data_IF_473725946351
#
_entry.id   IF_473725946351
#
_cell.length_a   1.000
_cell.length_b   1.000
_cell.length_c   1.000
_cell.angle_alpha   90.00
_cell.angle_beta   90.00
_cell.angle_gamma   90.00
#
_symmetry.space_group_name_H-M   'P 1'
#
loop_
_entity.id
_entity.type
_entity.pdbx_description
1 polymer ?
#
# COMPACT_ATOMS: atom_id res chain seq x y z
N UNK A 1 -20.55 -20.28 28.49
CA UNK A 1 -21.17 -19.43 28.40
C UNK A 1 -20.36 -18.45 29.52
N UNK A 2 -19.44 -17.76 28.68
CA UNK A 2 -19.07 -16.84 30.02
C UNK A 2 -18.08 -15.44 29.07
N UNK A 3 -19.18 -14.86 28.38
CA UNK A 3 -18.58 -13.48 27.57
C UNK A 3 -17.91 -12.53 28.10
N UNK A 4 -16.75 -12.70 28.31
CA UNK A 4 -16.01 -11.63 28.43
C UNK A 4 -15.86 -10.35 27.86
N UNK A 5 -15.96 -9.16 27.90
CA UNK A 5 -16.29 -7.67 27.43
C UNK A 5 -14.82 -7.46 27.84
N UNK A 6 -13.46 -7.04 26.71
CA UNK A 6 -12.53 -6.29 26.94
C UNK A 6 -12.55 -4.91 27.15
N UNK A 7 -12.36 -4.23 28.31
CA UNK A 7 -12.53 -3.04 28.54
C UNK A 7 -11.48 -2.26 27.58
N UNK A 8 -12.49 -1.04 26.70
CA UNK A 8 -11.71 -0.22 25.88
C UNK A 8 -10.67 0.89 27.17
N UNK A 9 -9.66 0.99 26.87
CA UNK A 9 -9.00 2.14 27.85
C UNK A 9 -9.13 2.61 27.35
N UNK A 10 -9.65 4.28 27.29
CA UNK A 10 -9.33 5.71 26.08
C UNK A 10 -7.77 6.31 26.78
N UNK A 11 -7.07 6.36 26.31
CA UNK A 11 -6.22 6.99 26.58
C UNK A 11 -5.88 8.70 26.15
N UNK A 12 -6.25 9.34 27.14
CA UNK A 12 -6.39 10.85 27.27
C UNK A 12 -5.07 11.20 26.78
N UNK A 13 -4.04 11.55 25.78
CA UNK A 13 -3.04 12.10 25.19
C UNK A 13 -3.33 13.55 25.47
N UNK A 14 -2.87 14.30 26.40
CA UNK A 14 -2.78 15.47 26.56
C UNK A 14 -1.42 15.83 25.91
N UNK A 15 -2.35 16.76 24.44
CA UNK A 15 -1.13 17.41 23.36
C UNK A 15 -0.87 18.69 24.01
N UNK A 16 0.59 18.51 24.03
CA UNK A 16 1.13 20.24 24.29
C UNK A 16 0.99 20.69 23.06
N UNK A 17 0.20 22.10 23.68
CA UNK A 17 0.16 23.34 22.12
C UNK A 17 0.88 23.30 21.23
N UNK A 18 1.11 22.44 19.96
CA UNK A 18 2.28 22.80 18.78
C UNK A 18 1.91 23.86 18.45
N UNK A 19 2.83 25.22 18.14
CA UNK A 19 2.31 26.11 17.44
C UNK A 19 2.59 25.73 15.65
N UNK A 20 1.27 25.87 15.89
CA UNK A 20 1.06 25.78 14.11
C UNK A 20 1.85 26.62 13.16
N UNK A 21 2.13 25.85 12.73
CA UNK A 21 3.07 27.02 11.20
C UNK A 21 1.70 26.97 10.32
N UNK A 22 1.15 28.47 10.40
CA UNK A 22 0.44 29.08 9.36
C UNK A 22 0.22 27.69 7.75
N UNK A 23 -0.35 27.18 7.97
CA UNK A 23 -0.68 26.48 6.43
C UNK A 23 -1.36 27.28 5.60
N UNK A 24 -0.64 27.20 4.67
CA UNK A 24 -0.91 28.05 3.03
C UNK A 24 -2.28 27.29 3.09
N UNK A 25 -3.54 28.33 2.84
CA UNK A 25 -5.00 27.50 2.41
C UNK A 25 -4.82 27.01 1.11
N UNK A 26 -4.79 25.48 0.34
CA UNK A 26 -4.56 25.31 -0.63
C UNK A 26 -6.25 25.09 -1.36
N UNK A 27 -7.06 25.35 -0.37
CA UNK A 27 -8.15 24.64 -0.71
C UNK A 27 -8.99 25.35 -2.14
N UNK A 28 -8.53 26.43 -2.65
CA UNK A 28 -8.18 27.03 -4.06
C UNK A 28 -8.27 26.51 -5.23
N UNK A 29 -7.14 25.27 -5.36
CA UNK A 29 -6.53 24.92 -6.38
C UNK A 29 -7.60 23.41 -6.48
N UNK A 30 -7.21 23.27 -7.95
CA UNK A 30 -7.88 21.97 -8.44
C UNK A 30 -7.22 21.56 -9.84
N UNK A 31 -7.44 20.38 -10.37
CA UNK A 31 -7.17 19.92 -11.48
C UNK A 31 -7.25 21.19 -12.36
N UNK A 32 -7.86 22.51 -12.70
CA UNK A 32 -7.84 23.14 -13.59
C UNK A 32 -7.16 24.53 -13.49
N UNK A 33 -6.76 24.53 -12.16
CA UNK A 33 -6.08 25.62 -11.34
C UNK A 33 -4.76 25.31 -10.38
N UNK A 34 -3.86 24.77 -10.80
CA UNK A 34 -2.87 23.90 -10.51
C UNK A 34 -2.26 24.38 -8.84
N UNK A 35 -2.05 23.63 -7.71
CA UNK A 35 -0.98 24.16 -6.82
C UNK A 35 0.59 24.46 -8.03
N UNK A 36 0.88 26.01 -7.52
CA UNK A 36 2.23 26.36 -8.00
C UNK A 36 3.21 25.27 -7.66
N UNK A 37 4.36 25.23 -8.04
CA UNK A 37 5.91 24.36 -8.12
C UNK A 37 6.09 24.75 -7.02
N UNK A 38 6.18 25.95 -6.24
CA UNK A 38 6.96 26.54 -5.26
C UNK A 38 5.94 26.34 -3.60
N UNK A 39 4.45 25.60 -3.94
CA UNK A 39 3.61 25.71 -2.90
C UNK A 39 3.44 24.08 -2.56
N UNK A 40 4.26 23.23 -4.01
CA UNK A 40 3.81 21.81 -3.54
C UNK A 40 4.31 20.91 -1.85
N UNK A 41 3.62 19.96 -1.66
CA UNK A 41 3.82 19.41 -0.61
C UNK A 41 5.41 18.58 -0.83
N UNK A 42 6.16 18.48 0.16
CA UNK A 42 6.95 17.61 0.12
C UNK A 42 6.67 16.32 -0.75
N UNK A 43 7.33 15.89 -1.40
CA UNK A 43 7.10 14.36 -2.49
C UNK A 43 7.27 13.10 -1.21
N UNK A 44 6.29 12.59 -1.27
CA UNK A 44 6.29 11.47 -0.69
C UNK A 44 5.22 10.10 -0.59
N UNK A 45 5.69 9.27 -1.74
CA UNK A 45 4.76 8.22 -2.11
C UNK A 45 4.51 7.27 -1.52
N UNK A 46 3.61 6.77 -1.49
CA UNK A 46 3.05 5.39 -0.43
C UNK A 46 4.18 4.38 -0.51
N UNK A 47 4.82 4.36 -2.13
CA UNK A 47 5.81 3.36 -1.44
C UNK A 47 7.41 3.38 -0.61
N UNK A 48 8.03 2.69 0.07
CA UNK A 48 7.82 0.83 -0.66
C UNK A 48 6.87 0.24 0.32
N UNK A 49 6.32 0.70 1.23
CA UNK A 49 5.20 0.41 2.21
C UNK A 49 3.82 -0.77 1.42
N UNK A 50 3.44 -1.36 2.10
CA UNK A 50 2.19 -1.57 1.69
C UNK A 50 0.99 -1.37 1.81
N UNK A 51 1.24 -0.60 3.07
CA UNK A 51 0.02 0.50 3.29
C UNK A 51 -0.15 2.26 2.49
N UNK A 52 -0.97 2.76 2.57
CA UNK A 52 -0.95 3.76 1.83
C UNK A 52 -1.03 4.88 2.79
N UNK A 53 -0.26 6.35 2.43
CA UNK A 53 -0.73 7.06 3.60
C UNK A 53 -1.52 7.73 2.96
N UNK A 54 -1.83 9.27 4.10
CA UNK A 54 -3.06 10.25 4.23
C UNK A 54 -2.61 11.04 3.29
N UNK A 55 -1.85 11.31 2.41
CA UNK A 55 -1.45 12.60 1.91
C UNK A 55 -2.00 12.04 0.48
N UNK A 56 -2.84 12.93 -0.02
CA UNK A 56 -3.34 13.07 -1.62
C UNK A 56 -2.36 13.91 -2.54
N UNK A 57 -2.17 13.85 -4.02
CA UNK A 57 -1.71 14.34 -5.04
C UNK A 57 -1.81 15.51 -4.95
N UNK A 58 -0.89 16.86 -5.03
CA UNK A 58 -1.36 18.05 -5.19
C UNK A 58 -2.07 18.43 -6.20
N UNK A 59 -3.29 19.06 -6.18
CA UNK A 59 -3.71 19.19 -7.36
C UNK A 59 -3.69 19.40 -8.81
N UNK A 60 -3.93 19.32 -9.83
CA UNK A 60 -3.55 19.78 -10.91
C UNK A 60 -1.85 18.69 -11.18
N UNK A 61 -1.95 18.33 -10.51
CA UNK A 61 0.15 17.58 -10.51
C UNK A 61 -0.68 15.70 -10.44
N UNK A 62 0.36 15.41 -11.42
CA UNK A 62 0.34 13.58 -11.38
C UNK A 62 1.46 13.09 -10.77
N UNK A 63 1.43 11.94 -10.19
CA UNK A 63 2.32 11.26 -9.55
C UNK A 63 2.37 9.76 -10.72
N UNK A 64 3.67 9.13 -10.56
CA UNK A 64 3.52 7.60 -11.08
C UNK A 64 4.39 6.88 -10.30
N UNK A 65 3.68 5.70 -9.69
CA UNK A 65 4.79 5.00 -8.72
C UNK A 65 4.83 3.55 -8.99
N UNK A 66 5.55 2.98 -9.17
CA UNK A 66 5.70 1.51 -9.76
C UNK A 66 6.96 0.40 -9.51
N UNK A 67 6.46 -0.92 -9.56
CA UNK A 67 7.80 -1.08 -9.09
C UNK A 67 8.80 -2.02 -10.70
N UNK A 68 10.13 -1.73 -10.36
CA UNK A 68 10.78 -1.78 -11.22
C UNK A 68 10.95 -3.91 -11.55
N UNK A 69 11.27 -4.28 -10.52
CA UNK A 69 10.86 -5.84 -10.73
C UNK A 69 10.54 -5.66 -9.33
N UNK A 70 9.74 -6.81 -8.71
CA UNK A 70 9.63 -7.54 -7.70
C UNK A 70 9.64 -9.05 -7.85
N UNK A 71 10.42 -9.64 -7.06
CA UNK A 71 10.39 -11.03 -6.96
C UNK A 71 9.92 -11.79 -5.75
N UNK A 72 9.16 -13.01 -5.85
CA UNK A 72 8.38 -13.46 -4.27
C UNK A 72 8.84 -15.10 -4.62
N UNK A 73 9.34 -15.59 -3.56
CA UNK A 73 8.89 -17.17 -3.16
C UNK A 73 7.93 -17.32 -2.01
N UNK A 74 7.50 -18.37 -2.38
CA UNK A 74 5.99 -19.19 -1.07
C UNK A 74 6.50 -20.48 -1.38
N UNK A 75 5.93 -21.23 -0.39
CA UNK A 75 6.01 -22.58 -0.04
C UNK A 75 4.28 -22.79 0.51
N UNK A 76 3.99 -23.39 -0.16
CA UNK A 76 2.52 -24.03 0.40
C UNK A 76 2.44 -25.78 -0.20
N UNK A 77 2.40 -26.42 0.96
CA UNK A 77 2.01 -27.87 0.78
C UNK A 77 3.01 -28.77 -0.25
N UNK A 78 4.39 -28.93 0.04
CA UNK A 78 5.32 -28.92 -0.76
C UNK A 78 5.53 -28.54 -2.04
N UNK A 79 4.93 -27.09 -2.59
CA UNK A 79 4.82 -26.64 -3.45
C UNK A 79 5.81 -25.31 -3.73
N UNK A 80 6.86 -25.02 -4.53
CA UNK A 80 7.65 -24.13 -4.09
C UNK A 80 7.14 -23.03 -5.46
N UNK A 81 6.74 -22.06 -5.09
CA UNK A 81 6.72 -21.00 -6.34
C UNK A 81 7.37 -19.86 -6.42
N UNK A 82 8.00 -19.48 -7.33
CA UNK A 82 8.63 -18.45 -7.82
C UNK A 82 7.66 -17.69 -8.22
N UNK A 83 7.74 -16.49 -7.84
CA UNK A 83 6.70 -15.24 -8.87
C UNK A 83 7.67 -13.97 -9.05
N UNK A 84 7.63 -13.36 -10.30
CA UNK A 84 8.36 -11.83 -10.74
C UNK A 84 6.92 -11.12 -11.41
N UNK A 85 7.37 -10.30 -10.84
CA UNK A 85 6.20 -8.91 -11.00
C UNK A 85 7.04 -7.82 -12.14
N UNK A 86 6.86 -7.32 -12.88
CA UNK A 86 7.45 -6.29 -13.16
C UNK A 86 6.60 -5.45 -13.86
N UNK A 87 7.05 -3.81 -13.67
CA UNK A 87 5.92 -2.86 -14.54
C UNK A 87 4.74 -2.48 -14.36
N UNK A 88 4.33 -2.55 -12.79
CA UNK A 88 3.08 -2.57 -12.06
C UNK A 88 2.61 -1.11 -12.03
N UNK A 89 2.67 -0.06 -12.83
CA UNK A 89 2.18 1.40 -12.21
C UNK A 89 0.90 1.70 -11.98
N UNK A 90 1.11 2.65 -10.59
CA UNK A 90 0.21 3.31 -10.19
C UNK A 90 0.30 4.80 -10.57
N UNK A 91 -0.66 5.54 -11.32
CA UNK A 91 -1.13 6.94 -12.10
C UNK A 91 -2.02 7.36 -10.70
N UNK A 92 -1.44 8.82 -10.22
CA UNK A 92 -2.50 9.03 -9.53
C UNK A 92 -2.24 10.63 -10.24
N UNK A 93 -3.38 11.03 -10.08
CA UNK A 93 -3.73 12.74 -10.56
C UNK A 93 -4.87 13.20 -9.10
N UNK A 94 -3.99 14.64 -9.09
CA UNK A 94 -4.54 15.13 -8.05
C UNK A 94 -5.55 16.10 -8.21
N UNK A 95 -6.96 15.87 -7.80
CA UNK A 95 -8.23 16.35 -8.38
C UNK A 95 -8.45 17.80 -7.70
N UNK A 96 -8.43 17.88 -6.27
CA UNK A 96 -8.22 19.21 -5.05
C UNK A 96 -7.17 18.88 -4.41
N UNK A 97 -7.37 19.63 -3.31
CA UNK A 97 -6.38 19.58 -2.34
C UNK A 97 -6.30 18.45 -1.70
N UNK A 98 -7.73 17.85 -1.50
CA UNK A 98 -8.08 17.09 -0.23
C UNK A 98 -8.44 15.50 -0.97
N UNK A 99 -7.92 15.71 -2.69
CA UNK A 99 -9.03 14.72 -3.47
C UNK A 99 -7.77 13.91 -4.26
N UNK A 100 -7.33 12.86 -4.91
CA UNK A 100 -6.68 12.61 -5.87
C UNK A 100 -7.95 11.23 -6.47
N UNK A 101 -6.92 10.83 -7.82
CA UNK A 101 -7.79 9.73 -8.33
C UNK A 101 -6.14 8.91 -8.70
N UNK A 102 -6.59 7.55 -8.88
CA UNK A 102 -5.62 7.12 -8.66
C UNK A 102 -5.77 5.39 -10.09
N UNK A 103 -4.97 4.82 -10.82
CA UNK A 103 -5.39 4.08 -11.58
C UNK A 103 -3.68 2.74 -11.66
N UNK A 104 -4.39 2.05 -11.32
CA UNK A 104 -3.05 1.11 -10.67
C UNK A 104 -2.81 -0.58 -12.00
N UNK A 105 -2.36 -0.52 -12.39
CA UNK A 105 -2.24 -1.47 -13.48
C UNK A 105 -1.46 -2.44 -13.05
N UNK A 106 -1.98 -3.68 -12.60
CA UNK A 106 -0.94 -4.68 -12.20
C UNK A 106 -0.27 -5.32 -13.42
N UNK A 107 1.30 -4.85 -13.21
CA UNK A 107 2.34 -5.31 -14.29
C UNK A 107 2.40 -6.46 -15.13
N UNK A 108 3.39 -6.94 -15.60
CA UNK A 108 3.87 -8.37 -16.20
C UNK A 108 4.44 -9.17 -15.05
N UNK A 109 3.42 -10.38 -14.93
CA UNK A 109 3.57 -11.51 -14.19
C UNK A 109 4.16 -12.29 -14.86
N UNK A 110 5.07 -13.08 -14.06
CA UNK A 110 5.59 -14.78 -14.44
C UNK A 110 5.78 -15.57 -12.67
N UNK A 111 4.83 -16.86 -12.70
CA UNK A 111 4.71 -17.69 -12.04
C UNK A 111 5.18 -19.18 -12.09
N UNK A 112 6.21 -19.20 -11.81
CA UNK A 112 6.65 -21.06 -11.75
C UNK A 112 6.61 -21.96 -10.55
N UNK A 113 5.57 -22.55 -11.01
CA UNK A 113 5.19 -24.01 -9.48
C UNK A 113 6.29 -24.46 -9.95
N UNK A 114 7.11 -25.19 -8.74
CA UNK A 114 7.77 -26.39 -8.95
C UNK A 114 7.77 -27.50 -7.67
N UNK A 115 6.89 -28.44 -7.98
CA UNK A 115 6.97 -29.45 -6.93
C UNK A 115 8.24 -30.24 -6.29
N UNK A 116 8.28 -30.01 -5.12
CA UNK A 116 9.97 -30.63 -4.21
C UNK A 116 9.61 -32.12 -4.65
N UNK A 117 8.67 -32.93 -4.82
CA UNK A 117 8.86 -34.33 -5.17
C UNK A 117 8.77 -35.02 -6.43
N UNK A 118 8.79 -34.14 -7.70
CA UNK A 118 9.03 -34.12 -8.66
C UNK A 118 9.21 -33.32 -9.98
N UNK A 119 10.69 -33.45 -9.83
CA UNK A 119 11.38 -31.86 -10.86
C UNK A 119 11.33 -31.82 -12.03
N UNK A 120 10.14 -32.66 -13.07
CA UNK A 120 9.82 -32.94 -13.88
C UNK A 120 7.99 -32.14 -13.90
N UNK A 121 7.45 -31.57 -13.32
CA UNK A 121 6.36 -31.14 -12.57
C UNK A 121 6.57 -29.11 -12.58
N UNK A 122 6.87 -28.37 -14.01
CA UNK A 122 6.61 -27.47 -13.76
C UNK A 122 5.13 -26.52 -14.35
N UNK A 123 4.81 -26.06 -13.20
CA UNK A 123 3.21 -25.24 -13.72
C UNK A 123 4.07 -24.12 -14.17
N UNK A 124 3.74 -23.26 -15.18
CA UNK A 124 3.96 -21.75 -15.31
C UNK A 124 2.89 -20.95 -16.30
N UNK A 125 2.79 -19.71 -15.56
CA UNK A 125 1.95 -18.83 -16.22
C UNK A 125 2.18 -17.26 -16.14
N UNK A 126 2.01 -16.75 -17.48
CA UNK A 126 2.26 -15.65 -17.88
C UNK A 126 1.18 -14.41 -18.16
N UNK A 127 1.79 -13.27 -17.81
CA UNK A 127 0.49 -12.13 -18.34
C UNK A 127 0.35 -10.90 -17.45
N UNK A 128 -0.65 -10.31 -17.81
CA UNK A 128 -0.76 -9.19 -16.86
C UNK A 128 -2.14 -9.38 -15.95
N UNK A 129 -1.92 -8.98 -14.71
CA UNK A 129 -2.86 -8.83 -13.54
C UNK A 129 -4.26 -7.34 -13.81
N UNK A 130 -5.04 -8.08 -12.64
CA UNK A 130 -6.23 -6.91 -12.85
C UNK A 130 -5.81 -4.95 -12.31
N UNK A 131 -6.90 -4.47 -12.84
CA UNK A 131 -6.72 -3.30 -13.07
C UNK A 131 -7.45 -2.96 -11.84
N UNK A 132 -7.25 -1.59 -10.89
CA UNK A 132 -7.44 -1.40 -9.74
C UNK A 132 -8.24 0.56 -10.32
N UNK A 133 -9.25 0.82 -9.66
CA UNK A 133 -9.45 2.20 -9.36
C UNK A 133 -9.61 2.68 -8.08
N UNK A 134 -8.70 3.50 -7.59
CA UNK A 134 -9.13 4.47 -6.72
C UNK A 134 -9.53 5.31 -6.53
N UNK A 135 -9.75 6.13 -5.10
CA UNK A 135 -9.81 7.63 -4.89
C UNK A 135 -9.65 8.00 -3.40
N UNK A 136 -7.85 8.73 -3.35
CA UNK A 136 -7.91 8.77 -1.86
C UNK A 136 -8.50 10.12 -1.60
N UNK A 137 -9.56 10.46 -0.20
CA UNK A 137 -10.23 11.51 0.08
C UNK A 137 -9.22 11.71 1.65
N UNK A 138 -8.41 13.17 1.64
CA UNK A 138 -8.34 12.99 2.74
C UNK A 138 -9.07 13.96 3.87
N UNK A 139 -9.32 13.30 5.14
CA UNK A 139 -10.13 14.21 5.87
C UNK A 139 -9.51 15.05 6.71
N UNK A 140 -8.39 14.72 7.01
CA UNK A 140 -7.40 15.64 8.16
C UNK A 140 -5.70 15.38 7.82
N UNK A 141 -5.40 16.37 8.49
CA UNK A 141 -3.74 16.30 8.27
C UNK A 141 -2.89 16.36 6.91
N UNK A 142 -4.17 16.74 5.96
CA UNK A 142 -3.02 16.33 4.67
C UNK A 142 -1.81 17.19 4.33
N UNK A 143 -1.68 18.06 4.51
CA UNK A 143 -0.84 19.34 4.59
C UNK A 143 0.92 19.21 5.63
N UNK A 144 0.28 19.74 7.28
CA UNK A 144 0.73 19.41 8.27
C UNK A 144 -0.28 18.87 9.16
N UNK A 145 0.51 18.68 10.37
CA UNK A 145 -0.16 18.51 11.62
C UNK A 145 -0.03 17.15 12.14
N UNK A 146 -0.08 16.53 13.67
CA UNK A 146 0.52 15.90 14.13
C UNK A 146 -0.64 14.60 13.86
N UNK A 147 -1.30 14.35 13.46
CA UNK A 147 -2.54 13.39 12.98
C UNK A 147 -3.07 13.62 11.37
N UNK A 148 -3.11 12.57 10.75
CA UNK A 148 -3.52 12.43 9.50
C UNK A 148 -4.72 11.58 9.08
N UNK A 149 -5.76 11.71 8.12
CA UNK A 149 -6.40 10.50 8.06
C UNK A 149 -7.18 10.54 6.98
N UNK A 150 -7.24 9.38 6.00
CA UNK A 150 -7.66 9.64 4.61
C UNK A 150 -8.56 8.35 4.82
N UNK A 151 -9.54 8.40 3.69
CA UNK A 151 -10.44 7.11 2.89
C UNK A 151 -10.09 6.94 1.48
N UNK A 152 -10.17 5.76 1.54
CA UNK A 152 -9.48 5.15 0.05
C UNK A 152 -10.76 3.89 -0.38
N UNK A 153 -12.08 4.46 -1.06
CA UNK A 153 -12.52 3.03 -2.09
C UNK A 153 -11.75 3.01 -2.77
N UNK A 154 -12.22 1.45 -3.34
CA UNK A 154 -11.36 0.99 -4.82
C UNK A 154 -12.28 0.36 -5.49
N UNK A 155 -12.02 0.17 -6.31
CA UNK A 155 -12.73 -0.86 -7.32
C UNK A 155 -11.65 -1.90 -7.94
N UNK A 156 -11.43 -3.57 -7.78
CA UNK A 156 -10.80 -4.21 -8.97
C UNK A 156 -11.52 -4.70 -10.22
N UNK A 157 -11.39 -4.39 -10.87
CA UNK A 157 -11.89 -4.85 -12.50
C UNK A 157 -10.97 -5.93 -12.99
N UNK A 158 -12.00 -6.94 -13.50
CA UNK A 158 -11.36 -8.23 -13.87
C UNK A 158 -10.68 -8.46 -15.28
N UNK A 159 -9.73 -7.29 -15.38
CA UNK A 159 -9.07 -7.52 -17.07
C UNK A 159 -7.82 -7.82 -17.24
N UNK A 160 -7.23 -8.79 -16.23
CA UNK A 160 -6.18 -9.63 -16.39
C UNK A 160 -6.42 -10.84 -17.31
N UNK A 161 -5.00 -11.33 -17.64
CA UNK A 161 -4.86 -12.71 -18.75
C UNK A 161 -5.24 -13.46 -17.98
N UNK A 162 -6.29 -14.45 -18.14
CA UNK A 162 -6.56 -15.57 -18.16
C UNK A 162 -5.89 -16.37 -16.94
N UNK A 163 -5.82 -17.11 -15.76
CA UNK A 163 -5.16 -17.48 -14.82
C UNK A 163 -3.71 -16.81 -14.22
N UNK A 164 -4.37 -15.60 -14.43
CA UNK A 164 -3.48 -14.77 -13.51
C UNK A 164 -4.34 -13.95 -12.29
N UNK A 165 -5.52 -13.80 -12.43
CA UNK A 165 -6.21 -13.78 -11.63
C UNK A 165 -8.12 -14.16 -11.52
N UNK A 166 -8.59 -14.06 -10.44
CA UNK A 166 -9.82 -14.76 -10.45
C UNK A 166 -10.97 -14.56 -11.00
N UNK A 167 -10.95 -13.50 -12.02
CA UNK A 167 -11.64 -13.00 -12.87
C UNK A 167 -13.07 -12.32 -12.28
N UNK A 168 -12.73 -11.62 -11.35
CA UNK A 168 -14.03 -11.55 -10.36
C UNK A 168 -13.82 -9.61 -9.75
N UNK A 169 -15.30 -8.85 -10.25
CA UNK A 169 -15.15 -7.53 -9.57
C UNK A 169 -14.62 -7.79 -8.82
N UNK A 170 -14.03 -7.05 -7.42
CA UNK A 170 -13.75 -7.07 -6.12
C UNK A 170 -13.67 -5.35 -5.84
N UNK A 171 -13.40 -5.19 -4.68
CA UNK A 171 -13.47 -3.82 -3.92
C UNK A 171 -13.68 -3.90 -2.72
N UNK A 172 -13.13 -2.40 -1.81
CA UNK A 172 -13.23 -2.46 -0.32
C UNK A 172 -12.81 -1.12 -0.04
N UNK A 173 -12.77 -0.55 0.89
CA UNK A 173 -12.49 0.77 1.43
C UNK A 173 -10.85 0.39 2.66
N UNK A 174 -10.06 1.50 2.40
CA UNK A 174 -8.86 1.68 3.24
C UNK A 174 -9.01 2.94 3.74
N UNK A 175 -8.71 2.72 4.72
CA UNK A 175 -8.52 3.61 6.13
C UNK A 175 -7.31 3.92 6.60
N UNK A 176 -5.99 4.74 6.06
CA UNK A 176 -5.09 4.90 6.89
C UNK A 176 -5.05 6.52 7.51
N UNK A 177 -4.59 6.31 8.77
CA UNK A 177 -4.53 7.12 10.25
C UNK A 177 -2.94 7.02 10.68
N UNK A 178 -2.42 8.47 10.13
CA UNK A 178 -0.75 9.05 10.10
C UNK A 178 -0.97 9.56 11.79
N UNK A 179 0.35 9.07 12.20
CA UNK A 179 0.73 9.67 13.72
C UNK A 179 1.99 10.32 13.34
N UNK A 180 2.29 11.74 13.81
CA UNK A 180 3.49 12.18 13.67
C UNK A 180 4.42 12.56 14.91
N UNK A 181 4.68 11.54 15.46
CA UNK A 181 5.27 12.08 16.90
C UNK A 181 6.93 12.11 16.67
N UNK A 182 7.67 13.50 17.27
CA UNK A 182 8.69 13.79 16.54
C UNK A 182 8.82 14.05 15.09
N UNK A 183 10.03 13.06 15.03
CA UNK A 183 10.35 12.55 13.46
C UNK A 183 10.15 11.61 12.55
N UNK A 184 9.21 10.83 13.70
CA UNK A 184 8.59 9.65 12.93
C UNK A 184 7.23 9.71 12.23
N UNK A 185 7.38 9.05 11.58
CA UNK A 185 5.61 8.91 11.11
C UNK A 185 5.42 7.49 10.79
N UNK A 186 4.37 7.28 11.90
CA UNK A 186 3.14 6.27 12.16
C UNK A 186 2.11 5.94 11.49
N UNK A 187 2.19 4.98 10.48
CA UNK A 187 0.92 4.88 10.23
C UNK A 187 0.05 3.26 10.38
N UNK A 188 -1.30 3.48 10.89
CA UNK A 188 -1.97 2.33 11.22
C UNK A 188 -3.42 2.78 10.10
N UNK A 189 -3.34 1.16 9.64
CA UNK A 189 -3.87 1.19 8.39
C UNK A 189 -5.57 -0.51 8.70
N UNK A 190 -6.36 0.00 8.17
CA UNK A 190 -7.23 -1.10 8.37
C UNK A 190 -7.71 -1.19 6.79
N UNK A 191 -8.20 -1.78 6.62
CA UNK A 191 -8.58 -2.31 4.65
C UNK A 191 -9.50 -3.41 5.18
N UNK A 192 -10.97 -3.07 4.41
CA UNK A 192 -12.39 -4.00 4.52
C UNK A 192 -12.74 -4.38 2.63
N UNK A 193 -12.03 -5.36 2.71
CA UNK A 193 -12.56 -5.89 1.02
C UNK A 193 -13.78 -6.76 1.22
N UNK A 194 -14.40 -6.64 0.06
CA UNK A 194 -15.50 -7.67 -0.54
C UNK A 194 -14.70 -8.68 -1.67
N UNK A 195 -14.58 -9.85 -1.33
CA UNK A 195 -13.58 -10.96 -2.04
C UNK A 195 -14.46 -11.95 -2.86
N UNK A 196 -14.08 -12.84 -3.62
CA UNK A 196 -14.61 -13.95 -4.35
C UNK A 196 -14.18 -14.78 -3.68
N UNK A 197 -14.52 -16.34 -3.19
CA UNK A 197 -13.52 -17.05 -2.55
C UNK A 197 -13.16 -17.88 -3.67
N UNK A 198 -12.18 -18.23 -3.43
CA UNK A 198 -11.26 -19.36 -4.84
C UNK A 198 -11.64 -20.68 -4.86
N UNK A 199 -12.36 -21.28 -3.55
CA UNK A 199 -12.78 -22.35 -3.41
C UNK A 199 -14.80 -22.60 -3.94
N UNK A 200 -15.17 -21.30 -3.89
CA UNK A 200 -16.52 -21.52 -3.94
C UNK A 200 -17.11 -20.57 -4.73
N UNK A 201 -18.09 -20.21 -5.20
CA UNK A 201 -18.95 -18.89 -6.06
C UNK A 201 -19.07 -17.84 -4.94
N UNK A 202 -19.48 -17.81 -3.55
CA UNK A 202 -19.40 -16.89 -2.49
C UNK A 202 -18.50 -15.79 -2.47
N UNK A 203 -19.01 -15.12 -1.86
CA UNK A 203 -18.18 -13.55 -1.54
C UNK A 203 -17.92 -13.62 0.08
N UNK A 204 -16.81 -13.40 0.29
CA UNK A 204 -16.18 -13.09 1.93
C UNK A 204 -15.57 -11.79 2.07
N UNK A 205 -15.84 -11.18 3.36
CA UNK A 205 -14.97 -10.16 3.71
C UNK A 205 -13.43 -10.37 4.22
N UNK A 206 -12.91 -9.45 3.79
CA UNK A 206 -11.16 -9.48 4.07
C UNK A 206 -10.66 -8.66 5.21
N UNK A 207 -10.18 -8.71 5.95
CA UNK A 207 -9.50 -7.39 6.38
C UNK A 207 -7.93 -7.47 6.97
N UNK A 208 -7.73 -6.43 5.67
CA UNK A 208 -6.08 -5.98 5.84
C UNK A 208 -5.64 -5.17 7.02
N UNK A 209 -4.58 -5.74 8.12
CA UNK A 209 -4.09 -4.00 9.06
C UNK A 209 -3.08 -4.55 8.91
N UNK A 210 -2.20 -3.04 9.38
CA UNK A 210 -0.96 -2.91 9.52
C UNK A 210 -0.43 -1.76 10.52
N UNK A 211 0.74 -1.78 10.68
CA UNK A 211 1.69 -0.89 11.74
C UNK A 211 2.46 -1.05 11.09
N UNK A 212 3.15 0.34 10.43
CA UNK A 212 4.22 0.66 10.32
C UNK A 212 5.03 2.11 10.60
N UNK A 213 6.31 2.12 10.98
CA UNK A 213 7.02 3.02 11.48
C UNK A 213 8.00 3.44 10.83
N UNK A 214 8.15 5.00 10.02
CA UNK A 214 9.21 5.75 8.86
C UNK A 214 9.91 6.43 9.74
N UNK A 215 11.37 6.61 9.49
CA UNK A 215 12.00 7.70 9.96
C UNK A 215 13.15 8.11 8.94
N UNK A 216 13.74 9.24 9.21
CA UNK A 216 14.80 9.65 8.26
C UNK A 216 15.78 9.32 8.91
N UNK A 217 17.27 8.26 8.44
CA UNK A 217 17.84 7.88 8.75
C UNK A 217 18.85 8.67 8.97
N UNK A 218 19.44 8.67 10.21
CA UNK A 218 20.11 9.66 10.81
C UNK A 218 21.66 9.94 10.20
N UNK A 219 21.88 11.06 9.65
CA UNK A 219 23.25 11.54 8.92
C UNK A 219 23.38 11.09 7.73
N UNK A 220 21.90 10.93 7.11
CA UNK A 220 22.32 10.99 5.53
C UNK A 220 20.96 11.84 5.18
N UNK A 221 21.33 12.48 3.81
CA UNK A 221 20.02 13.11 3.42
C UNK A 221 19.55 12.65 2.25
N UNK A 222 17.52 12.75 2.39
CA UNK A 222 17.17 11.80 1.55
C UNK A 222 16.69 10.62 1.83
N UNK A 223 17.64 9.81 2.61
CA UNK A 223 17.07 8.08 2.88
C UNK A 223 15.93 8.35 3.87
N UNK A 224 15.06 7.38 3.45
CA UNK A 224 14.29 6.78 5.03
C UNK A 224 14.15 5.68 5.08
N UNK A 225 14.09 5.04 6.15
CA UNK A 225 13.93 3.79 6.34
C UNK A 225 12.67 3.31 6.95
N UNK A 226 11.53 2.20 6.98
CA UNK A 226 10.64 1.99 7.13
C UNK A 226 10.17 0.13 7.62
N UNK A 227 9.68 -0.06 8.62
CA UNK A 227 9.59 -0.78 9.36
C UNK A 227 8.20 -1.10 9.10
N UNK A 228 7.24 -2.36 8.91
CA UNK A 228 6.10 -2.38 9.05
C UNK A 228 5.59 -4.00 9.13
N UNK A 229 4.59 -4.23 9.84
CA UNK A 229 3.68 -5.31 10.47
C UNK A 229 2.02 -5.32 9.99
N UNK A 230 2.15 -6.40 8.76
CA UNK A 230 1.29 -6.67 7.77
C UNK A 230 0.46 -7.85 8.53
N UNK A 231 -0.84 -7.86 8.36
CA UNK A 231 -2.15 -8.65 8.09
C UNK A 231 -3.09 -8.98 7.52
N UNK A 232 -3.57 -9.57 7.07
CA UNK A 232 -4.41 -9.99 6.05
C UNK A 232 -5.25 -11.44 6.44
N UNK A 233 -6.38 -10.83 7.08
CA UNK A 233 -7.31 -12.37 7.42
C UNK A 233 -9.01 -11.94 6.44
N UNK A 234 -8.79 -13.02 5.74
CA UNK A 234 -10.47 -13.34 5.51
C UNK A 234 -11.79 -14.14 6.53
N UNK A 235 -12.76 -13.85 6.22
CA UNK A 235 -14.11 -15.09 7.04
C UNK A 235 -14.11 -16.26 6.25
N UNK A 236 -13.57 -16.42 4.81
CA UNK A 236 -13.53 -17.85 3.83
C UNK A 236 -12.80 -18.99 4.79
N UNK A 237 -13.15 -19.57 5.38
CA UNK A 237 -12.81 -20.84 6.35
C UNK A 237 -11.30 -21.73 5.42
N UNK A 238 -11.38 -21.47 4.08
CA UNK A 238 -11.04 -22.24 2.96
C UNK A 238 -9.26 -20.66 2.65
N UNK A 239 -9.49 -19.65 2.88
CA UNK A 239 -8.28 -17.99 3.13
C UNK A 239 -7.46 -18.80 4.26
N UNK A 240 -6.38 -18.90 4.30
CA UNK A 240 -5.70 -19.05 6.05
C UNK A 240 -5.49 -17.42 6.25
N UNK A 241 -4.80 -16.98 7.62
CA UNK A 241 -4.62 -15.52 7.87
C UNK A 241 -2.77 -15.27 6.88
N UNK A 242 -2.61 -14.43 6.78
CA UNK A 242 -1.17 -13.89 6.21
C UNK A 242 -0.71 -12.86 6.98
N UNK A 243 0.42 -13.18 7.22
CA UNK A 243 1.12 -12.23 8.06
C UNK A 243 2.82 -12.03 8.05
N UNK A 244 3.28 -10.37 7.73
CA UNK A 244 4.58 -10.42 7.68
C UNK A 244 4.76 -9.58 8.06
N UNK A 245 6.33 -9.49 7.77
CA UNK A 245 7.57 -7.81 9.29
C UNK A 245 8.17 -7.75 7.59
N UNK A 246 7.76 -6.61 7.28
CA UNK A 246 8.42 -5.58 5.86
C UNK A 246 9.29 -4.91 6.74
N UNK A 247 10.18 -4.95 5.18
CA UNK A 247 11.31 -3.02 5.78
C UNK A 247 11.51 -2.93 4.11
N UNK A 248 11.59 -1.58 4.62
CA UNK A 248 12.10 -0.87 3.04
C UNK A 248 12.79 0.76 3.19
N UNK A 249 13.31 0.71 2.34
CA UNK A 249 14.39 1.92 2.43
C UNK A 249 13.71 2.76 0.79
N UNK A 250 13.29 4.59 1.19
CA UNK A 250 13.35 5.42 -0.02
C UNK A 250 15.00 6.39 0.05
N UNK A 251 15.41 6.25 -1.03
CA UNK A 251 16.16 6.98 -1.34
C UNK A 251 15.70 8.31 -3.14
N UNK A 252 15.94 9.35 -1.90
CA UNK A 252 15.65 10.95 -2.87
C UNK A 252 16.51 11.17 -4.07
N UNK A 253 16.17 11.01 -5.13
CA UNK A 253 17.19 11.36 -5.88
C UNK A 253 17.18 13.02 -6.51
N UNK A 254 15.85 13.30 -6.23
CA UNK A 254 15.51 14.92 -7.11
C UNK A 254 13.96 15.62 -5.56
N UNK A 255 13.89 16.55 -5.94
CA UNK A 255 12.26 16.92 -5.49
C UNK A 255 11.80 15.98 -5.64
N UNK A 256 11.72 15.49 -6.90
CA UNK A 256 10.15 14.46 -7.87
C UNK A 256 10.55 13.74 -7.76
N UNK A 257 11.86 12.97 -7.36
CA UNK A 257 12.15 11.65 -8.01
C UNK A 257 12.93 10.61 -6.78
N UNK A 258 11.84 9.58 -6.28
CA UNK A 258 12.61 8.88 -5.53
C UNK A 258 12.33 7.15 -5.78
N UNK A 259 14.25 6.68 -5.85
CA UNK A 259 13.44 4.88 -5.69
C UNK A 259 13.78 4.32 -4.11
N UNK A 260 13.04 3.66 -4.60
CA UNK A 260 13.36 2.36 -3.20
C UNK A 260 13.49 0.89 -3.52
N UNK A 261 13.53 0.44 -2.33
CA UNK A 261 13.97 -1.25 -2.35
C UNK A 261 13.02 -1.62 -0.64
N UNK A 262 12.36 -2.57 -0.80
CA UNK A 262 11.94 -3.44 0.20
C UNK A 262 12.16 -5.11 -0.39
N UNK A 263 12.02 -5.56 1.21
CA UNK A 263 11.82 -6.85 1.40
C UNK A 263 10.77 -7.08 2.50
N UNK A 264 9.81 -8.07 1.97
CA UNK A 264 8.83 -8.80 2.87
C UNK A 264 9.16 -10.25 3.46
N UNK A 265 8.81 -10.66 4.85
CA UNK A 265 9.50 -11.39 4.95
C UNK A 265 7.70 -12.61 5.96
N UNK A 266 7.47 -13.73 5.32
CA UNK A 266 6.42 -13.91 5.62
C UNK A 266 6.73 -14.90 7.23
N UNK A 267 6.14 -14.19 8.64
CA UNK A 267 5.73 -15.12 9.35
C UNK A 267 4.97 -16.30 9.37
N UNK A 268 4.25 -16.87 8.77
CA UNK A 268 3.36 -17.95 9.14
C UNK A 268 3.58 -18.66 7.98
N UNK A 269 3.42 -20.03 7.46
CA UNK A 269 3.08 -20.71 5.90
C UNK A 269 2.22 -20.10 5.28
N UNK A 270 1.37 -19.59 5.33
CA UNK A 270 0.47 -18.91 4.32
C UNK A 270 0.66 -17.65 3.74
N UNK A 271 2.11 -16.95 4.28
CA UNK A 271 2.27 -16.24 4.08
C UNK A 271 3.63 -16.60 2.70
N UNK A 272 4.08 -15.38 1.91
CA UNK A 272 5.00 -15.72 0.99
C UNK A 272 6.08 -15.66 1.84
N UNK A 273 7.41 -16.81 1.63
CA UNK A 273 8.58 -16.80 2.36
C UNK A 273 9.67 -16.04 2.45
N UNK A 274 9.18 -15.26 1.40
CA UNK A 274 10.09 -13.85 0.85
C UNK A 274 9.62 -13.09 -0.27
N UNK A 275 9.40 -11.98 -0.02
CA UNK A 275 9.76 -11.27 -1.86
C UNK A 275 10.71 -10.01 -1.12
N UNK A 276 11.23 -10.02 -2.35
CA UNK A 276 12.21 -8.76 -2.90
C UNK A 276 11.83 -7.51 -3.64
N UNK A 277 11.71 -6.46 -3.28
CA UNK A 277 11.69 -5.37 -4.83
C UNK A 277 12.40 -4.21 -4.52
N UNK A 278 12.00 -3.63 -5.92
CA UNK A 278 12.84 -2.30 -6.29
C UNK A 278 11.60 -1.59 -6.90
N UNK A 279 11.65 -0.37 -6.85
CA UNK A 279 10.53 0.62 -7.51
C UNK A 279 10.95 2.01 -7.62
N UNK A 280 10.26 3.18 -8.51
CA UNK A 280 10.64 4.42 -8.71
C UNK A 280 9.56 5.11 -8.67
N UNK A 281 9.32 6.17 -7.98
CA UNK A 281 8.07 7.14 -8.01
C UNK A 281 8.22 8.51 -8.61
N UNK A 282 7.59 8.91 -9.30
CA UNK A 282 8.29 10.32 -9.80
C UNK A 282 6.85 10.79 -9.68
N UNK A 283 6.91 12.15 -9.55
CA UNK A 283 6.08 13.65 -9.70
C UNK A 283 6.11 14.65 -10.84
N UNK A 284 5.03 15.19 -11.41
CA UNK A 284 4.98 16.21 -12.72
C UNK A 284 4.23 16.83 -12.40
#
# INVERSE_FOLDING_TARGET
MIVRLAALAAFTLLLPGLARAEDLDKSGYSLFDPVPDDLLRKFAPDRPAKGFSVRTVDAGHFEIETDLISTTISNSQGLTTHSFQGFDPTLKLGLTNWMDFEIQFNGLQYTEAVDGTSPFNFQNSTGFGDVFLRSKINLLGNDSGPIGFALIPYVKLPSSTPLISNGAVEGGLIAPLALRPADFIVTLMTEVDDLKSATSNNRYANFVNLVSVSHAVPGTEGINATVELFSSVGTDPGTPPVYTLDFGMNFRLSQHTILDVGVNLGLNEAAPKVQVYTGISARF
#
